data_IF_333796750876
#
_entry.id   IF_333796750876
#
_cell.length_a   1.000
_cell.length_b   1.000
_cell.length_c   1.000
_cell.angle_alpha   90.00
_cell.angle_beta   90.00
_cell.angle_gamma   90.00
#
_symmetry.space_group_name_H-M   'P 1'
#
loop_
_entity.id
_entity.type
_entity.pdbx_description
1 polymer ?
#
# COMPACT_ATOMS: atom_id res chain seq x y z
N UNK A 1 21.87 9.38 10.61
CA UNK A 1 21.96 8.05 10.33
C UNK A 1 20.99 6.95 10.47
N UNK A 2 19.89 7.38 9.80
CA UNK A 2 18.83 6.17 9.31
C UNK A 2 19.76 4.79 9.77
N UNK A 3 19.00 4.00 10.51
CA UNK A 3 19.80 2.39 10.37
C UNK A 3 18.74 1.90 9.09
N UNK A 4 18.97 1.46 8.27
CA UNK A 4 18.43 0.70 6.68
C UNK A 4 18.64 -0.78 6.98
N UNK A 5 17.21 -0.60 7.73
CA UNK A 5 16.84 -2.23 8.31
C UNK A 5 15.99 -2.96 7.06
N UNK A 6 16.55 -3.61 6.25
CA UNK A 6 15.80 -4.30 5.17
C UNK A 6 14.52 -5.16 5.42
N UNK A 7 13.44 -4.42 4.78
CA UNK A 7 12.57 -5.33 5.20
C UNK A 7 12.28 -6.32 4.49
N UNK A 8 10.79 -7.32 4.16
CA UNK A 8 11.08 -8.29 3.68
C UNK A 8 11.27 -8.60 2.31
N UNK A 9 10.47 -7.17 1.35
CA UNK A 9 10.76 -6.76 0.11
C UNK A 9 12.72 -6.82 0.19
N UNK A 10 12.93 -6.19 0.70
CA UNK A 10 14.54 -5.79 0.41
C UNK A 10 15.75 -6.67 1.42
N UNK A 11 15.47 -7.50 1.66
CA UNK A 11 16.31 -8.26 3.23
C UNK A 11 17.00 -9.22 2.00
N UNK A 12 18.22 -9.10 1.64
CA UNK A 12 19.31 -9.94 0.55
C UNK A 12 19.49 -11.42 1.53
N UNK A 13 19.66 -11.40 2.82
CA UNK A 13 20.02 -12.76 3.69
C UNK A 13 18.58 -13.72 3.70
N UNK A 14 18.78 -14.70 3.43
CA UNK A 14 17.78 -15.87 3.58
C UNK A 14 17.08 -15.69 5.09
N UNK A 15 18.05 -16.24 5.87
CA UNK A 15 17.62 -16.21 7.35
C UNK A 15 16.44 -15.41 7.94
N UNK A 16 17.18 -13.84 7.24
CA UNK A 16 16.47 -12.85 7.69
C UNK A 16 15.27 -12.40 7.33
N UNK A 17 15.16 -12.72 5.97
CA UNK A 17 14.10 -13.00 5.15
C UNK A 17 13.02 -13.01 5.68
N UNK A 18 13.31 -14.94 5.75
CA UNK A 18 12.69 -15.85 6.15
C UNK A 18 11.60 -15.81 7.93
N UNK A 19 12.74 -15.23 8.41
CA UNK A 19 12.33 -14.65 9.82
C UNK A 19 10.87 -13.46 9.75
N UNK A 20 11.61 -12.60 8.92
CA UNK A 20 10.29 -11.28 8.56
C UNK A 20 9.37 -11.87 7.95
N UNK A 21 9.26 -12.39 6.64
CA UNK A 21 8.24 -13.31 5.92
C UNK A 21 7.45 -14.14 7.04
N UNK A 22 8.16 -15.02 7.87
CA UNK A 22 7.05 -16.03 8.77
C UNK A 22 6.34 -15.18 9.61
N UNK A 23 6.64 -13.86 10.43
CA UNK A 23 5.80 -12.86 10.95
C UNK A 23 4.58 -12.25 10.25
N UNK A 24 4.75 -11.93 8.76
CA UNK A 24 3.75 -11.61 7.85
C UNK A 24 2.87 -12.59 7.65
N UNK A 25 3.28 -13.90 7.29
CA UNK A 25 2.79 -14.64 7.30
C UNK A 25 1.85 -14.98 8.53
N UNK A 26 1.40 -14.47 9.53
CA UNK A 26 0.35 -14.63 10.80
C UNK A 26 -0.56 -13.47 10.45
N UNK A 27 -0.38 -12.28 9.58
CA UNK A 27 -1.04 -11.31 9.26
C UNK A 27 -2.05 -12.12 7.57
N UNK A 28 -1.38 -13.09 7.40
CA UNK A 28 -2.19 -13.30 5.81
C UNK A 28 -2.50 -14.99 6.24
N UNK A 29 -3.18 -14.95 7.28
CA UNK A 29 -3.54 -16.49 7.89
C UNK A 29 -5.09 -16.09 7.77
N UNK A 30 -5.95 -17.50 6.85
CA UNK A 30 -6.96 -17.74 6.86
C UNK A 30 -8.04 -16.90 7.98
N UNK A 31 -7.86 -17.04 9.28
CA UNK A 31 -8.07 -16.50 9.93
C UNK A 31 -8.22 -15.07 10.28
N UNK A 32 -7.26 -14.46 9.57
CA UNK A 32 -7.07 -12.84 9.76
C UNK A 32 -7.71 -12.30 8.15
N UNK A 33 -7.45 -13.58 7.34
CA UNK A 33 -8.40 -12.72 5.96
C UNK A 33 -9.97 -13.03 5.92
N UNK A 34 -10.54 -13.87 6.77
CA UNK A 34 -11.81 -13.86 7.02
C UNK A 34 -12.18 -12.25 7.77
N UNK A 35 -11.19 -11.81 8.84
CA UNK A 35 -11.46 -10.72 9.49
C UNK A 35 -11.26 -9.80 8.75
N UNK A 36 -10.86 -9.91 7.78
CA UNK A 36 -10.70 -8.34 6.86
C UNK A 36 -11.57 -8.30 5.52
N UNK A 37 -12.37 -9.39 5.24
CA UNK A 37 -13.53 -9.47 4.30
C UNK A 37 -14.57 -8.03 4.46
N UNK A 38 -14.93 -7.99 6.16
CA UNK A 38 -15.31 -6.53 6.06
C UNK A 38 -15.17 -5.22 5.90
N UNK A 39 -13.78 -5.01 5.99
CA UNK A 39 -13.59 -4.01 5.41
C UNK A 39 -12.98 -3.93 3.96
N UNK A 40 -12.57 -5.18 3.11
CA UNK A 40 -12.72 -5.46 1.94
C UNK A 40 -14.39 -4.86 1.03
N UNK A 41 -15.46 -5.25 1.23
CA UNK A 41 -17.13 -5.38 1.54
C UNK A 41 -17.06 -3.97 1.42
N UNK A 42 -16.84 -2.70 2.36
CA UNK A 42 -17.30 -1.30 3.05
C UNK A 42 -16.25 -0.81 1.89
N UNK A 43 -15.06 -0.95 1.52
CA UNK A 43 -14.36 -0.17 0.84
C UNK A 43 -15.01 -0.59 -1.20
N UNK A 44 -15.44 -1.72 -1.15
CA UNK A 44 -16.13 -2.03 -2.51
C UNK A 44 -17.84 -1.47 -2.49
N UNK A 45 -18.47 -1.07 -1.23
CA UNK A 45 -19.49 -0.68 -1.51
C UNK A 45 -19.32 1.02 -1.44
N UNK A 46 -18.44 1.46 -0.98
CA UNK A 46 -18.28 3.15 -1.16
C UNK A 46 -17.39 2.98 -2.62
N UNK A 47 -17.03 2.24 -3.32
CA UNK A 47 -16.50 2.23 -4.92
C UNK A 47 -17.98 2.52 -5.64
N UNK A 48 -18.74 1.53 -5.08
CA UNK A 48 -19.74 0.99 -6.46
C UNK A 48 -21.00 2.40 -6.02
N UNK A 49 -20.95 3.12 -4.90
CA UNK A 49 -21.57 4.46 -4.21
C UNK A 49 -20.69 5.72 -5.57
N UNK A 50 -19.68 5.88 -5.22
CA UNK A 50 -18.99 6.89 -6.52
C UNK A 50 -19.23 6.60 -7.91
N UNK A 51 -19.28 5.16 -9.02
CA UNK A 51 -19.69 4.69 -9.76
C UNK A 51 -20.80 5.23 -10.24
N UNK A 52 -21.78 4.63 -9.00
CA UNK A 52 -23.32 5.25 -9.31
C UNK A 52 -23.27 6.79 -9.60
N UNK A 53 -22.72 7.50 -8.77
CA UNK A 53 -22.83 8.70 -8.82
C UNK A 53 -22.33 9.59 -10.52
N UNK A 54 -20.91 9.02 -10.93
CA UNK A 54 -20.43 8.99 -12.78
C UNK A 54 -21.50 9.11 -13.47
N UNK A 55 -22.63 9.18 -13.41
CA UNK A 55 -23.43 8.70 -14.22
C UNK A 55 -23.23 8.85 -15.84
N UNK A 56 -22.46 8.00 -16.48
CA UNK A 56 -22.57 8.26 -18.08
C UNK A 56 -21.30 9.00 -18.62
N UNK A 57 -20.40 9.44 -16.97
CA UNK A 57 -18.64 9.45 -17.74
C UNK A 57 -18.21 8.95 -17.46
N UNK A 58 -16.70 8.97 -18.65
CA UNK A 58 -15.93 8.34 -18.85
C UNK A 58 -15.15 8.34 -17.67
N UNK A 59 -14.99 7.58 -16.82
CA UNK A 59 -14.06 7.58 -15.87
C UNK A 59 -12.78 6.58 -16.33
N UNK A 60 -11.76 7.19 -15.64
CA UNK A 60 -10.43 6.76 -15.49
C UNK A 60 -10.14 5.10 -14.41
N UNK A 61 -10.20 4.43 -14.24
CA UNK A 61 -10.94 2.78 -13.77
C UNK A 61 -8.82 3.11 -13.09
N UNK A 62 -7.99 3.48 -13.67
CA UNK A 62 -7.15 3.38 -13.19
C UNK A 62 -6.23 4.24 -12.38
N UNK A 63 -6.83 5.47 -12.34
CA UNK A 63 -6.13 6.08 -11.58
C UNK A 63 -7.24 7.21 -10.41
N UNK A 64 -8.30 7.72 -11.36
CA UNK A 64 -9.34 8.59 -10.47
C UNK A 64 -9.92 8.01 -9.71
N UNK A 65 -10.56 6.95 -10.05
CA UNK A 65 -11.49 5.95 -9.43
C UNK A 65 -11.59 4.83 -8.89
N UNK A 66 -9.92 4.68 -8.87
CA UNK A 66 -9.29 3.51 -9.41
C UNK A 66 -9.10 2.62 -7.96
N UNK A 67 -8.42 1.29 -8.39
CA UNK A 67 -8.21 -0.02 -7.51
C UNK A 67 -7.13 0.42 -6.80
N UNK A 68 -6.42 1.55 -7.30
CA UNK A 68 -4.85 2.01 -6.19
C UNK A 68 -5.75 3.21 -4.98
N UNK A 69 -6.74 3.73 -5.18
CA UNK A 69 -7.28 4.58 -3.69
C UNK A 69 -8.01 3.40 -3.11
N UNK A 70 -8.90 2.40 -3.95
CA UNK A 70 -9.73 1.18 -2.64
C UNK A 70 -8.38 0.61 -2.12
N UNK A 71 -7.60 -0.04 -2.73
CA UNK A 71 -6.70 -0.93 -2.49
C UNK A 71 -5.85 -0.06 -1.32
N UNK A 72 -5.25 1.11 -1.24
CA UNK A 72 -4.57 1.88 -0.38
C UNK A 72 -5.24 2.20 0.99
N UNK A 73 -7.29 2.28 1.03
CA UNK A 73 -7.92 2.82 1.96
C UNK A 73 -7.98 1.19 2.73
N UNK A 74 -8.26 -0.45 1.69
CA UNK A 74 -8.03 -1.31 2.08
C UNK A 74 -6.91 -1.77 2.86
N UNK A 75 -5.86 -1.82 2.70
CA UNK A 75 -4.17 -1.70 3.13
C UNK A 75 -4.17 -1.12 4.60
N UNK A 76 -4.51 0.24 4.48
CA UNK A 76 -4.14 1.28 5.25
C UNK A 76 -5.08 0.75 6.52
N UNK A 77 -6.02 0.22 6.11
CA UNK A 77 -7.07 0.11 7.39
C UNK A 77 -6.37 -1.48 7.67
N UNK A 78 -6.09 -2.69 6.95
CA UNK A 78 -5.67 -3.89 7.50
C UNK A 78 -4.28 -3.61 8.47
N UNK A 79 -3.79 -2.76 7.77
CA UNK A 79 -2.59 -2.44 8.30
C UNK A 79 -2.40 -1.67 9.86
N UNK A 80 -2.95 -0.09 9.78
CA UNK A 80 -3.05 1.10 10.41
C UNK A 80 -4.83 0.79 11.35
N UNK A 81 -5.17 0.24 10.82
CA UNK A 81 -6.84 0.50 11.56
C UNK A 81 -7.13 1.95 11.42
N UNK A 82 -6.60 2.93 9.61
CA UNK A 82 -7.09 3.67 9.76
C UNK A 82 -7.90 3.58 7.70
N UNK A 83 -8.83 4.23 7.87
CA UNK A 83 -9.59 4.53 6.79
C UNK A 83 -9.59 5.91 6.28
N UNK A 84 -8.48 6.01 5.08
CA UNK A 84 -8.00 7.75 4.41
C UNK A 84 -9.13 8.04 3.83
N UNK A 85 -10.20 7.57 3.00
CA UNK A 85 -11.63 8.00 2.50
C UNK A 85 -11.05 8.27 1.07
N UNK A 86 -9.98 7.76 0.37
CA UNK A 86 -9.24 8.57 -1.01
C UNK A 86 -9.97 8.51 -1.88
N UNK A 87 -11.08 7.58 -2.00
CA UNK A 87 -11.88 7.68 -2.62
C UNK A 87 -13.07 8.90 -2.76
N UNK A 88 -13.30 9.12 -1.63
CA UNK A 88 -14.60 10.18 -1.61
C UNK A 88 -13.66 11.51 -1.49
N UNK A 89 -13.18 11.57 -0.72
CA UNK A 89 -11.80 12.59 -0.12
C UNK A 89 -10.57 12.96 -0.79
N UNK A 90 -10.61 14.00 -1.31
CA UNK A 90 -9.27 14.31 -1.88
C UNK A 90 -8.25 14.91 -0.85
N UNK A 91 -8.05 15.18 0.32
CA UNK A 91 -7.03 15.28 0.97
C UNK A 91 -6.43 14.94 1.64
N UNK A 92 -5.79 13.36 1.42
CA UNK A 92 -4.85 12.29 1.66
C UNK A 92 -4.53 11.61 0.12
N UNK A 93 -5.20 12.05 -1.13
CA UNK A 93 -4.70 11.64 -2.21
C UNK A 93 -3.41 11.65 -2.75
N UNK A 94 -2.36 12.94 -1.79
CA UNK A 94 -1.20 13.33 -2.16
C UNK A 94 -0.37 12.26 -1.80
N UNK A 95 -0.58 11.52 -0.96
CA UNK A 95 0.04 10.17 -0.46
C UNK A 95 0.37 8.82 -1.24
N UNK A 96 -0.45 8.50 -2.03
CA UNK A 96 -0.08 7.94 -2.96
C UNK A 96 0.99 8.15 -4.45
N UNK A 97 0.83 9.19 -4.33
CA UNK A 97 2.15 10.21 -5.46
C UNK A 97 3.07 10.10 -4.26
N UNK A 98 3.17 10.57 -3.24
CA UNK A 98 4.52 10.38 -2.69
C UNK A 98 5.04 9.19 -2.40
N UNK A 99 4.05 7.84 -2.32
CA UNK A 99 4.58 6.04 -1.98
C UNK A 99 5.27 5.97 -3.40
N UNK A 100 4.63 5.92 -4.27
CA UNK A 100 5.07 5.88 -5.50
C UNK A 100 6.33 6.61 -6.07
N UNK A 101 7.08 7.72 -5.74
CA UNK A 101 8.65 8.36 -5.69
C UNK A 101 9.09 7.47 -4.42
N UNK A 102 8.81 7.51 -3.67
CA UNK A 102 9.37 6.75 -2.57
C UNK A 102 9.83 5.23 -3.13
N UNK A 103 8.74 4.65 -3.42
CA UNK A 103 8.99 3.29 -4.09
C UNK A 103 10.54 2.98 -5.15
N UNK A 104 10.36 4.32 -6.09
CA UNK A 104 11.95 4.03 -6.75
C UNK A 104 12.75 4.51 -6.28
N UNK A 105 13.18 5.51 -5.74
CA UNK A 105 14.19 5.31 -4.25
C UNK A 105 14.67 4.14 -3.71
N UNK A 106 13.64 3.78 -2.90
CA UNK A 106 13.44 2.74 -1.87
C UNK A 106 14.33 1.68 -2.83
N UNK A 107 14.13 1.01 -3.96
CA UNK A 107 14.41 0.04 -4.74
C UNK A 107 15.78 0.95 -5.27
N UNK A 108 16.11 1.81 -5.86
CA UNK A 108 17.31 2.52 -6.42
C UNK A 108 18.30 2.24 -4.98
N UNK A 109 18.28 2.69 -3.89
CA UNK A 109 19.25 2.24 -2.52
C UNK A 109 18.97 0.34 -2.11
N UNK A 110 17.64 -0.13 -2.34
CA UNK A 110 17.95 -1.57 -2.03
C UNK A 110 18.50 -2.57 -2.78
N UNK A 111 19.01 -1.85 -4.52
CA UNK A 111 19.50 -2.55 -5.67
C UNK A 111 21.22 -2.07 -5.70
N UNK A 112 21.37 -0.39 -5.40
CA UNK A 112 22.63 -0.19 -5.29
C UNK A 112 23.21 0.59 -4.22
N UNK A 113 23.47 -0.26 -3.27
CA UNK A 113 23.80 0.56 -1.46
C UNK A 113 24.94 1.49 -1.64
N UNK A 114 25.28 1.54 -2.80
CA UNK A 114 26.55 2.64 -2.75
C UNK A 114 26.04 3.80 -2.70
N UNK A 115 24.22 4.29 -3.38
CA UNK A 115 24.01 5.07 -3.60
C UNK A 115 23.22 5.43 -1.97
N UNK A 116 22.96 4.43 -1.12
CA UNK A 116 22.87 5.30 0.24
C UNK A 116 23.70 5.65 0.79
N UNK A 117 24.96 4.47 0.72
CA UNK A 117 26.45 4.64 1.54
C UNK A 117 27.32 6.49 1.43
N UNK A 118 26.56 6.80 0.04
CA UNK A 118 27.45 8.30 -0.63
C UNK A 118 26.13 9.15 -0.05
N UNK A 119 25.13 8.56 0.93
CA UNK A 119 23.83 10.07 1.02
C UNK A 119 23.52 10.81 -0.35
N UNK A 120 23.31 9.79 -1.68
CA UNK A 120 23.04 10.56 -2.99
C UNK A 120 21.35 10.09 -3.23
N UNK A 121 21.01 9.40 -1.78
CA UNK A 121 19.20 9.14 -2.10
C UNK A 121 17.93 10.16 -2.12
#
# INVERSE_FOLDING_TARGET
MSHFEPNTLTARDSEVHQRKRKRLAQALSDDALRHYEEFIVAESDELCSELRQSDGATLDMAHIYSVDHVTFDIMTQIVFGKNFRTISDTTYRFILESMQISRVRSAVVAYMPIVGALGLD
#
